data_IF_655967674386
#
_entry.id   IF_655967674386
#
_cell.length_a   1.000
_cell.length_b   1.000
_cell.length_c   1.000
_cell.angle_alpha   90.00
_cell.angle_beta   90.00
_cell.angle_gamma   90.00
#
_symmetry.space_group_name_H-M   'P 1'
#
loop_
_entity.id
_entity.type
_entity.pdbx_description
1 polymer ?
#
# COMPACT_ATOMS: atom_id res chain seq x y z
N UNK A 1 -41.81 13.25 24.23
CA UNK A 1 -40.64 12.33 24.33
C UNK A 1 -40.32 12.45 22.82
N UNK A 2 -39.89 12.72 22.15
CA UNK A 2 -39.48 12.71 20.93
C UNK A 2 -38.03 13.32 20.29
N UNK A 3 -37.21 13.95 20.72
CA UNK A 3 -36.71 14.73 20.00
C UNK A 3 -35.24 13.93 20.46
N UNK A 4 -34.92 13.00 21.92
CA UNK A 4 -34.13 12.34 22.26
C UNK A 4 -33.61 11.47 21.48
N UNK A 5 -34.56 10.57 20.53
CA UNK A 5 -34.10 9.62 19.82
C UNK A 5 -33.26 9.88 18.07
N UNK A 6 -33.30 10.60 17.93
CA UNK A 6 -32.66 11.60 16.80
C UNK A 6 -31.55 11.84 17.12
N UNK A 7 -30.90 12.43 18.61
CA UNK A 7 -29.64 12.67 18.89
C UNK A 7 -28.96 11.42 19.19
N UNK A 8 -29.30 10.41 18.74
CA UNK A 8 -28.49 8.82 19.33
C UNK A 8 -28.57 8.47 17.92
N UNK A 9 -29.17 9.02 17.05
CA UNK A 9 -28.76 7.98 15.56
C UNK A 9 -28.32 8.98 14.67
N UNK A 10 -27.60 10.31 15.25
CA UNK A 10 -27.05 11.26 14.38
C UNK A 10 -25.25 10.99 15.46
N UNK A 11 -25.24 10.26 16.08
CA UNK A 11 -24.01 9.78 16.74
C UNK A 11 -23.67 8.69 16.48
N UNK A 12 -24.33 7.51 15.67
CA UNK A 12 -23.95 5.94 15.08
C UNK A 12 -23.41 6.39 13.46
N UNK A 13 -23.62 7.29 12.67
CA UNK A 13 -23.13 7.35 11.44
C UNK A 13 -21.73 8.42 11.16
N UNK A 14 -21.19 8.79 12.47
CA UNK A 14 -19.44 8.91 12.53
C UNK A 14 -18.49 8.27 13.10
N UNK A 15 -18.63 6.59 12.62
CA UNK A 15 -17.40 5.84 11.94
C UNK A 15 -16.03 6.08 11.57
N UNK A 16 -15.72 7.80 12.27
CA UNK A 16 -14.44 8.14 11.68
C UNK A 16 -13.69 7.16 11.33
N UNK A 17 -13.22 6.82 10.24
CA UNK A 17 -12.13 5.57 9.98
C UNK A 17 -10.79 5.99 10.86
N UNK A 18 -10.55 5.40 11.69
CA UNK A 18 -9.34 5.45 12.56
C UNK A 18 -8.22 5.05 11.82
N UNK A 19 -7.49 5.29 11.01
CA UNK A 19 -6.51 5.43 10.20
C UNK A 19 -4.92 5.53 10.58
N UNK A 20 -4.41 4.81 10.75
CA UNK A 20 -2.97 5.42 11.79
C UNK A 20 -2.15 5.78 10.15
N UNK A 21 -1.78 6.71 9.83
CA UNK A 21 -0.88 6.74 8.91
C UNK A 21 0.56 7.10 9.44
N UNK A 22 1.88 6.05 8.85
CA UNK A 22 2.76 5.80 8.83
C UNK A 22 4.13 6.15 7.88
N UNK A 23 4.90 7.38 7.94
CA UNK A 23 6.00 7.69 6.99
C UNK A 23 7.06 7.55 7.31
N UNK A 24 7.88 6.85 6.23
CA UNK A 24 9.60 6.70 6.24
C UNK A 24 10.08 6.68 4.84
N UNK A 25 10.36 8.11 4.67
CA UNK A 25 10.92 8.66 3.64
C UNK A 25 9.83 8.66 2.02
N UNK A 26 10.22 8.15 1.32
CA UNK A 26 9.45 7.79 0.17
C UNK A 26 8.22 6.80 0.34
N UNK A 27 8.23 6.13 1.62
CA UNK A 27 7.41 4.53 2.18
C UNK A 27 6.49 5.89 2.98
N UNK A 28 4.94 5.10 2.56
CA UNK A 28 4.22 5.49 3.53
C UNK A 28 2.88 4.39 3.43
N UNK A 29 2.60 3.81 4.92
CA UNK A 29 1.64 2.89 5.13
C UNK A 29 0.07 3.43 5.86
N UNK A 30 -0.57 2.97 6.15
CA UNK A 30 -2.10 3.24 5.85
C UNK A 30 -2.32 2.13 6.85
N UNK A 31 -3.12 1.97 8.11
CA UNK A 31 -3.41 1.01 8.75
C UNK A 31 -4.55 1.46 9.68
N UNK A 32 -5.56 0.17 10.37
CA UNK A 32 -7.03 0.70 10.58
C UNK A 32 -6.80 0.35 11.81
N UNK A 33 -7.15 -0.03 12.75
CA UNK A 33 -7.35 -0.50 14.30
C UNK A 33 -8.43 -1.17 14.00
N UNK A 34 -7.94 -2.55 14.42
CA UNK A 34 -9.13 -3.76 14.43
C UNK A 34 -9.97 -3.81 15.84
N UNK A 35 -11.29 -3.85 15.33
CA UNK A 35 -12.37 -4.13 16.47
C UNK A 35 -11.81 -5.05 17.86
N UNK A 36 -11.20 -3.92 18.89
CA UNK A 36 -10.97 -5.27 20.25
C UNK A 36 -9.37 -5.08 20.00
N UNK A 37 -8.49 -4.80 19.26
CA UNK A 37 -7.29 -4.59 19.09
C UNK A 37 -6.77 -3.17 19.38
N UNK A 38 -5.76 -3.30 20.41
CA UNK A 38 -4.85 -1.94 20.61
C UNK A 38 -3.88 -1.44 19.75
N UNK A 39 -4.02 -2.22 18.70
CA UNK A 39 -3.00 -1.91 17.21
C UNK A 39 -3.63 -2.05 16.37
N UNK A 40 -3.01 -0.58 15.53
CA UNK A 40 -2.83 -1.09 13.78
C UNK A 40 -2.57 -2.12 13.17
N UNK A 41 -3.12 -2.14 12.30
CA UNK A 41 -2.68 -3.29 11.35
C UNK A 41 -2.93 -2.26 9.79
N UNK A 42 -1.39 -2.42 9.45
CA UNK A 42 -1.52 -1.92 7.77
C UNK A 42 -1.62 -2.24 6.66
N UNK A 43 -2.70 -2.00 6.32
CA UNK A 43 -3.58 -2.79 4.94
C UNK A 43 -2.83 -2.31 3.76
N UNK A 44 -2.13 -1.26 3.51
CA UNK A 44 -1.65 -0.39 2.60
C UNK A 44 0.15 -0.05 2.99
N UNK A 45 0.62 -0.18 2.33
CA UNK A 45 1.78 0.37 2.12
C UNK A 45 2.38 0.86 0.35
N UNK A 46 2.80 2.41 0.57
CA UNK A 46 2.79 2.53 -1.31
C UNK A 46 4.46 3.23 -0.81
N UNK A 47 5.16 3.34 -1.94
CA UNK A 47 6.56 3.44 -2.39
C UNK A 47 6.54 4.49 -3.57
N UNK A 48 6.62 5.79 -2.98
CA UNK A 48 7.05 6.96 -4.36
C UNK A 48 8.19 7.36 -4.58
N UNK A 49 8.97 6.60 -5.62
CA UNK A 49 10.54 6.79 -6.01
C UNK A 49 10.64 7.24 -7.82
N UNK A 50 9.33 8.34 -7.65
CA UNK A 50 9.37 9.47 -8.91
C UNK A 50 10.78 10.60 -8.43
N UNK A 51 10.79 11.04 -7.14
CA UNK A 51 12.21 11.97 -6.53
C UNK A 51 13.25 11.02 -6.22
N UNK A 52 14.32 12.01 -6.09
CA UNK A 52 15.48 11.87 -5.34
C UNK A 52 15.31 11.12 -4.15
N UNK A 53 14.28 11.09 -3.15
CA UNK A 53 14.04 10.23 -2.39
C UNK A 53 14.73 8.52 -2.25
N UNK A 54 15.70 8.19 -1.30
CA UNK A 54 16.18 6.84 -1.61
C UNK A 54 14.90 6.35 -1.15
N UNK A 55 15.01 5.23 -2.05
CA UNK A 55 14.02 3.82 -1.53
C UNK A 55 14.36 3.07 -0.50
N UNK A 56 13.93 2.68 0.55
CA UNK A 56 14.37 1.52 1.63
C UNK A 56 15.27 0.52 1.26
N UNK A 57 16.58 1.02 2.27
CA UNK A 57 17.11 -0.03 2.17
C UNK A 57 17.16 -1.71 2.04
N UNK A 58 17.60 -2.32 1.12
CA UNK A 58 16.93 -3.82 0.87
C UNK A 58 15.58 -4.10 1.15
N UNK A 59 14.74 -3.71 0.61
CA UNK A 59 13.39 -3.54 0.47
C UNK A 59 13.05 -4.40 -0.70
N UNK A 60 12.52 -5.97 -0.13
CA UNK A 60 12.50 -6.95 -0.74
C UNK A 60 10.77 -7.03 -1.05
N UNK A 61 10.31 -7.61 -2.11
CA UNK A 61 8.93 -8.08 -2.57
C UNK A 61 8.76 -9.68 -2.73
N UNK A 62 7.61 -10.34 -2.63
CA UNK A 62 8.08 -11.66 -3.54
C UNK A 62 6.85 -11.64 -4.24
N UNK A 63 6.90 -11.80 -5.70
CA UNK A 63 6.16 -11.96 -6.94
C UNK A 63 6.36 -13.74 -7.11
N UNK A 64 5.27 -14.03 -6.86
CA UNK A 64 4.93 -15.54 -7.11
C UNK A 64 6.30 -16.96 -6.06
N UNK A 65 6.57 -17.05 -6.58
CA UNK A 65 8.18 -18.12 -5.57
C UNK A 65 9.33 -16.99 -5.53
N UNK A 66 9.49 -16.06 -5.81
CA UNK A 66 10.70 -14.84 -6.10
C UNK A 66 10.71 -14.22 -5.17
N UNK A 67 11.51 -13.70 -4.38
CA UNK A 67 11.99 -12.42 -3.85
C UNK A 67 12.72 -11.85 -4.32
N UNK A 68 12.69 -10.32 -4.75
CA UNK A 68 13.26 -9.88 -5.55
C UNK A 68 13.51 -7.94 -4.88
N UNK A 69 14.85 -7.94 -4.57
CA UNK A 69 14.91 -6.54 -4.32
C UNK A 69 14.10 -5.39 -5.53
N UNK A 70 14.08 -4.30 -5.15
CA UNK A 70 13.56 -3.25 -5.70
C UNK A 70 14.69 -2.76 -6.90
N UNK A 71 15.93 -2.71 -6.68
CA UNK A 71 16.37 -2.74 -8.13
C UNK A 71 16.36 -4.03 -9.23
N UNK A 72 15.96 -4.90 -8.70
CA UNK A 72 15.90 -6.45 -9.46
C UNK A 72 14.61 -6.00 -10.43
N UNK A 73 13.53 -4.88 -9.86
CA UNK A 73 12.34 -5.21 -10.43
C UNK A 73 12.41 -4.21 -11.55
N UNK A 74 12.26 -4.80 -12.87
CA UNK A 74 12.23 -4.13 -14.38
C UNK A 74 10.75 -4.61 -14.69
N UNK A 75 10.19 -4.05 -15.83
CA UNK A 75 9.22 -4.72 -16.72
C UNK A 75 9.48 -5.55 -17.32
N UNK A 76 10.25 -6.15 -17.96
CA UNK A 76 10.59 -7.93 -18.17
C UNK A 76 11.10 -8.71 -17.11
N UNK A 77 11.33 -8.83 -15.87
CA UNK A 77 11.24 -9.41 -14.89
C UNK A 77 9.54 -9.40 -14.62
N UNK A 78 8.78 -8.56 -14.49
CA UNK A 78 7.40 -8.39 -13.43
C UNK A 78 6.49 -8.67 -14.73
N UNK A 79 6.31 -8.73 -15.73
CA UNK A 79 5.55 -8.98 -16.94
C UNK A 79 5.22 -10.48 -16.89
N UNK A 80 5.77 -11.32 -16.77
CA UNK A 80 5.62 -13.00 -16.84
C UNK A 80 5.24 -13.33 -15.54
N UNK A 81 5.18 -11.95 -13.67
CA UNK A 81 4.54 -12.56 -12.85
C UNK A 81 3.38 -11.94 -12.53
N UNK A 82 3.02 -10.97 -13.16
CA UNK A 82 1.93 -9.90 -12.99
C UNK A 82 1.26 -9.63 -14.41
N UNK A 83 -0.18 -10.06 -14.42
CA UNK A 83 -0.91 -9.01 -15.33
C UNK A 83 -0.46 -7.64 -15.71
N UNK A 84 -0.61 -7.03 -16.71
CA UNK A 84 -0.01 -5.89 -17.36
C UNK A 84 -1.51 -5.04 -16.66
N UNK A 85 -1.09 -3.60 -16.32
CA UNK A 85 -2.71 -3.12 -15.41
C UNK A 85 -3.66 -2.34 -16.46
N UNK A 86 -5.17 -3.01 -16.35
CA UNK A 86 -5.88 -2.11 -16.83
C UNK A 86 -6.72 -1.43 -15.98
N UNK A 87 -6.69 -0.28 -16.69
CA UNK A 87 -7.57 1.33 -15.87
C UNK A 87 -9.02 0.39 -15.76
N UNK A 88 -10.07 0.76 -14.54
CA UNK A 88 -11.22 0.56 -14.24
C UNK A 88 -12.18 1.47 -15.30
N UNK A 89 -13.09 0.22 -16.24
CA UNK A 89 -13.94 0.95 -17.25
C UNK A 89 -14.42 2.57 -16.76
N UNK A 90 -15.10 2.47 -15.04
CA UNK A 90 -15.28 4.14 -15.15
C UNK A 90 -14.80 4.80 -14.43
N UNK A 91 -13.54 4.68 -14.72
CA UNK A 91 -12.37 5.83 -14.89
C UNK A 91 -12.77 6.70 -16.15
N UNK A 92 -12.64 8.40 -15.99
CA UNK A 92 -12.32 9.11 -16.32
C UNK A 92 -11.49 8.97 -17.77
N UNK A 93 -11.99 9.50 -19.09
CA UNK A 93 -10.63 8.84 -20.33
C UNK A 93 -9.78 9.55 -20.25
N UNK A 94 -9.45 10.82 -19.79
CA UNK A 94 -8.13 11.41 -19.20
C UNK A 94 -6.91 10.15 -18.45
N UNK A 95 -7.57 9.78 -16.99
CA UNK A 95 -6.61 9.11 -16.69
C UNK A 95 -6.87 7.86 -17.02
N UNK A 96 -7.74 7.56 -18.02
CA UNK A 96 -7.43 6.19 -18.68
C UNK A 96 -6.06 5.94 -19.82
N UNK A 97 -6.63 7.37 -20.55
CA UNK A 97 -4.83 7.42 -21.43
C UNK A 97 -4.04 7.58 -20.41
N UNK A 98 -3.88 8.53 -19.20
CA UNK A 98 -2.47 8.26 -18.60
C UNK A 98 -1.63 6.90 -17.94
N UNK A 99 -2.79 6.46 -17.25
CA UNK A 99 -2.58 5.25 -17.00
C UNK A 99 -2.29 4.04 -18.11
N UNK A 100 -2.25 4.02 -19.04
CA UNK A 100 -2.39 3.21 -20.16
C UNK A 100 -0.52 4.02 -21.02
N UNK A 101 -0.28 4.92 -20.47
CA UNK A 101 0.92 5.44 -21.25
C UNK A 101 1.73 4.97 -19.86
N UNK A 102 1.42 4.18 -18.69
CA UNK A 102 2.23 4.06 -17.76
C UNK A 102 2.50 2.86 -17.86
N UNK A 103 3.86 2.02 -17.89
CA UNK A 103 4.16 0.60 -18.04
C UNK A 103 4.01 -0.22 -16.58
N UNK A 104 3.12 -0.37 -15.70
CA UNK A 104 1.88 -0.87 -14.93
C UNK A 104 1.80 -2.20 -15.05
N UNK A 105 1.72 -2.86 -14.11
CA UNK A 105 1.38 -4.51 -13.64
C UNK A 105 0.75 -4.31 -12.36
N UNK A 106 -0.16 -5.13 -12.10
CA UNK A 106 -1.29 -5.13 -11.05
C UNK A 106 -1.96 -6.38 -11.07
N UNK A 107 -1.72 -6.82 -9.35
CA UNK A 107 -2.42 -8.30 -9.15
C UNK A 107 -2.22 -9.26 -7.83
N UNK A 108 -2.80 -10.07 -7.34
CA UNK A 108 -2.12 -9.90 -5.85
C UNK A 108 -2.21 -9.32 -4.69
N UNK A 109 -2.59 -8.25 -4.78
CA UNK A 109 -2.89 -7.22 -3.85
C UNK A 109 -1.16 -6.26 -4.22
N UNK A 110 -0.51 -6.47 -5.63
CA UNK A 110 0.67 -5.86 -5.79
C UNK A 110 -0.26 -4.85 -6.60
N UNK A 111 0.37 -3.16 -6.93
CA UNK A 111 0.89 -2.40 -8.14
C UNK A 111 2.19 -1.87 -8.49
N UNK A 112 2.52 -2.18 -9.55
CA UNK A 112 4.04 -1.52 -9.83
C UNK A 112 3.89 -0.72 -11.04
N UNK A 113 4.57 0.41 -10.80
CA UNK A 113 4.56 1.53 -12.55
C UNK A 113 6.30 2.04 -12.97
N UNK A 114 6.33 1.57 -13.73
CA UNK A 114 7.72 1.78 -14.48
C UNK A 114 7.85 3.20 -15.09
N UNK A 115 8.37 3.87 -15.00
CA UNK A 115 8.95 5.71 -15.87
C UNK A 115 10.83 5.30 -16.20
N UNK A 116 10.32 5.12 -17.50
CA UNK A 116 12.15 5.23 -18.18
C UNK A 116 12.88 3.62 -17.63
N UNK A 117 12.09 2.72 -17.83
CA UNK A 117 12.51 1.54 -17.36
C UNK A 117 12.88 0.98 -15.97
N UNK A 118 12.65 1.92 -14.58
CA UNK A 118 12.54 1.59 -13.59
C UNK A 118 11.57 2.11 -12.79
N UNK A 119 11.55 1.18 -11.92
CA UNK A 119 10.48 1.59 -11.09
C UNK A 119 10.31 2.31 -10.02
N UNK A 120 9.10 3.49 -10.52
CA UNK A 120 8.67 4.90 -9.99
C UNK A 120 7.51 4.73 -8.92
N UNK A 121 6.65 3.34 -9.00
CA UNK A 121 5.85 3.47 -7.57
C UNK A 121 5.57 2.24 -7.22
N UNK A 122 5.21 1.73 -6.21
CA UNK A 122 5.26 0.17 -5.59
C UNK A 122 4.47 0.60 -4.48
N UNK A 123 2.67 -0.43 -4.79
CA UNK A 123 2.05 -0.35 -3.81
C UNK A 123 1.76 -1.61 -3.49
N UNK A 124 1.19 -1.84 -2.00
CA UNK A 124 0.97 -3.04 -1.69
C UNK A 124 -0.49 -2.80 -0.62
N UNK A 125 -1.26 -3.71 -1.15
CA UNK A 125 -2.40 -3.80 -0.72
C UNK A 125 -3.32 -4.64 -0.47
N UNK A 126 -3.80 -5.46 1.39
CA UNK A 126 -4.22 -6.64 1.11
C UNK A 126 -6.01 -6.43 0.94
N UNK A 127 -6.50 -5.44 0.83
CA UNK A 127 -7.57 -4.75 0.86
C UNK A 127 -8.56 -4.20 -0.32
N UNK A 128 -7.62 -3.59 -0.72
CA UNK A 128 -8.11 -2.93 -2.09
C UNK A 128 -8.60 -3.58 -3.42
N UNK A 129 -10.20 -3.87 -3.44
CA UNK A 129 -10.71 -4.68 -4.48
C UNK A 129 -10.68 -6.46 -4.62
N UNK A 130 -10.62 -7.05 -2.66
CA UNK A 130 -11.06 -7.98 -2.80
C UNK A 130 -9.67 -8.47 -1.46
N UNK A 131 -9.56 -9.29 -0.80
CA UNK A 131 -8.54 -10.17 0.02
C UNK A 131 -7.39 -10.62 -0.63
N UNK A 132 -6.51 -10.13 -0.68
CA UNK A 132 -5.14 -10.28 -0.78
C UNK A 132 -3.67 -10.50 0.03
N UNK A 133 -3.04 -11.19 -0.20
CA UNK A 133 -1.86 -11.20 0.77
C UNK A 133 -0.21 -10.86 0.19
N UNK A 134 -0.10 -9.75 -0.16
CA UNK A 134 1.37 -9.73 -0.51
C UNK A 134 2.15 -9.71 0.44
N UNK A 135 3.58 -10.20 -0.20
CA UNK A 135 4.39 -10.08 0.38
C UNK A 135 5.45 -9.31 1.02
N UNK A 136 6.33 -9.06 1.80
CA UNK A 136 7.35 -8.27 2.16
C UNK A 136 8.47 -8.23 2.80
N UNK A 137 9.39 -8.49 3.00
CA UNK A 137 10.79 -8.90 2.88
C UNK A 137 11.69 -8.06 3.93
N UNK A 138 11.76 -7.80 5.31
CA UNK A 138 12.72 -7.30 5.66
C UNK A 138 13.74 -6.46 4.99
N UNK A 139 14.48 -5.92 5.94
CA UNK A 139 15.97 -4.96 5.48
C UNK A 139 16.84 -5.99 5.42
N UNK A 140 17.09 -6.57 6.25
CA UNK A 140 18.25 -7.46 6.28
C UNK A 140 17.70 -9.30 5.45
N UNK A 141 16.73 -9.05 4.85
CA UNK A 141 16.50 -10.08 3.70
C UNK A 141 16.00 -11.51 4.10
N UNK A 142 16.07 -12.10 5.61
CA UNK A 142 15.48 -12.81 6.25
C UNK A 142 14.40 -13.44 6.69
N UNK A 143 13.61 -12.18 6.86
CA UNK A 143 12.17 -11.65 7.53
C UNK A 143 11.15 -11.83 6.10
N UNK A 144 10.30 -12.51 6.27
CA UNK A 144 9.41 -12.05 5.17
C UNK A 144 8.10 -11.89 5.81
N UNK A 145 7.23 -10.92 5.49
CA UNK A 145 5.39 -10.80 6.66
C UNK A 145 5.12 -10.61 4.95
N UNK A 146 3.79 -10.92 6.02
CA UNK A 146 2.41 -10.71 4.63
C UNK A 146 1.35 -10.06 5.10
N UNK A 147 0.81 -8.87 4.04
CA UNK A 147 -0.04 -7.96 4.41
C UNK A 147 -1.20 -8.19 5.12
N UNK A 148 -2.19 -7.79 6.21
CA UNK A 148 -1.71 -6.47 7.07
C UNK A 148 -0.68 -6.67 7.83
N UNK A 149 0.29 -5.49 8.05
CA UNK A 149 1.39 -5.36 8.84
C UNK A 149 0.89 -4.92 10.61
N UNK A 150 1.98 -5.52 11.08
CA UNK A 150 1.55 -4.96 12.81
C UNK A 150 2.72 -3.39 12.14
N UNK A 151 2.98 -2.66 13.46
CA UNK A 151 3.63 -1.45 13.48
C UNK A 151 5.00 -2.16 13.45
N UNK A 152 5.57 -2.68 14.73
CA UNK A 152 6.61 -3.28 14.89
C UNK A 152 7.09 -4.12 13.54
N UNK A 153 6.29 -4.92 12.68
CA UNK A 153 6.81 -5.64 11.37
C UNK A 153 7.04 -4.74 10.31
N UNK A 154 6.35 -3.13 10.34
CA UNK A 154 6.55 -1.97 9.23
C UNK A 154 8.10 -1.48 9.88
N UNK A 155 8.52 -1.49 11.30
CA UNK A 155 9.83 -1.23 12.07
C UNK A 155 10.79 -2.03 11.00
N UNK A 156 10.25 -2.99 11.52
CA UNK A 156 11.38 -4.14 10.72
C UNK A 156 11.71 -3.98 9.49
N UNK A 157 10.77 -4.02 8.54
CA UNK A 157 11.06 -3.44 6.81
C UNK A 157 11.47 -2.08 6.40
N UNK A 158 11.02 -1.29 7.05
CA UNK A 158 11.57 0.29 6.93
C UNK A 158 12.49 1.03 7.83
N UNK A 159 12.68 0.70 9.07
CA UNK A 159 12.97 1.42 10.33
C UNK A 159 11.97 1.76 10.89
N UNK A 160 12.28 2.59 11.94
CA UNK A 160 11.97 3.39 12.41
C UNK A 160 10.69 4.71 11.70
N UNK A 161 9.64 5.17 11.64
CA UNK A 161 9.00 6.30 11.18
C UNK A 161 9.51 7.35 11.32
N UNK A 162 9.60 8.53 10.62
CA UNK A 162 9.84 9.62 10.59
C UNK A 162 8.61 10.54 11.36
N UNK A 163 7.40 9.62 10.96
CA UNK A 163 6.44 10.55 11.62
C UNK A 163 4.97 9.07 11.29
N UNK A 164 3.94 9.54 12.47
CA UNK A 164 2.81 8.95 12.86
C UNK A 164 2.11 9.55 13.53
N UNK A 165 0.87 9.39 12.44
CA UNK A 165 -0.73 10.70 12.59
C UNK A 165 -1.47 10.02 12.36
N UNK A 166 -2.44 10.52 12.57
CA UNK A 166 -3.87 10.18 12.26
C UNK A 166 -4.63 10.99 11.10
N UNK A 167 -4.77 9.89 9.99
CA UNK A 167 -5.77 10.75 9.03
C UNK A 167 -7.37 10.26 8.92
N UNK A 168 -8.26 10.97 8.57
CA UNK A 168 -9.94 10.99 8.42
C UNK A 168 -10.03 10.05 7.03
N UNK A 169 -9.08 10.33 6.02
CA UNK A 169 -9.65 9.44 4.80
C UNK A 169 -8.50 9.47 3.73
N UNK A 170 -8.78 7.91 3.50
CA UNK A 170 -7.46 8.04 2.26
C UNK A 170 -7.93 8.04 1.27
N UNK A 171 -6.80 8.84 0.41
CA UNK A 171 -7.34 8.83 -1.27
C UNK A 171 -6.58 7.97 -2.10
N UNK A 172 -7.50 6.85 -2.86
CA UNK A 172 -6.76 5.75 -3.57
C UNK A 172 -6.61 6.36 -4.75
#
# INVERSE_FOLDING_TARGET
MRPLLLLVMLAALGGCADVSRFEKGAAVAFGERLEGEETYQYYLLRLDLEDDVPPPANFHIRLGDRALALDELTPAVVAPRLPAFAPPPQWPERLNRQALMANAYAGGGYFLAFGNGRLTRLSLCSHCGGRSFPVIGSADGQRFYTLPLTREQLIDVLGPPDRVYRVNEVRY
#
